data_IF_609360276573
#
_entry.id   IF_609360276573
#
_cell.length_a   1.000
_cell.length_b   1.000
_cell.length_c   1.000
_cell.angle_alpha   90.00
_cell.angle_beta   90.00
_cell.angle_gamma   90.00
#
_symmetry.space_group_name_H-M   'P 1'
#
loop_
_entity.id
_entity.type
_entity.pdbx_description
1 polymer ?
#
# COMPACT_ATOMS: atom_id res chain seq x y z
N UNK A 1 -3.65 8.98 -9.70
CA UNK A 1 -2.42 8.83 -10.07
C UNK A 1 -2.48 7.75 -11.33
N UNK A 2 -2.52 6.48 -10.58
CA UNK A 2 -2.22 5.17 -12.12
C UNK A 2 -2.63 5.60 -12.98
N UNK A 3 -4.38 6.15 -13.34
CA UNK A 3 -4.76 6.62 -14.24
C UNK A 3 -4.30 7.69 -14.87
N UNK A 4 -3.15 8.33 -14.72
CA UNK A 4 -2.95 9.42 -15.00
C UNK A 4 -1.18 9.08 -15.67
N UNK A 5 -1.01 8.41 -15.61
CA UNK A 5 0.16 7.64 -15.89
C UNK A 5 -0.26 6.67 -17.15
N UNK A 6 -1.42 5.90 -17.28
CA UNK A 6 -2.13 5.33 -18.25
C UNK A 6 -2.80 6.57 -19.15
N UNK A 7 -3.17 7.28 -19.00
CA UNK A 7 -3.73 8.61 -20.14
C UNK A 7 -2.46 9.73 -20.62
N UNK A 8 -1.20 8.96 -19.55
CA UNK A 8 -0.09 9.71 -20.63
C UNK A 8 0.92 8.12 -21.50
N UNK A 9 0.46 7.36 -20.98
CA UNK A 9 1.31 6.73 -22.21
C UNK A 9 2.34 5.63 -21.66
N UNK A 10 2.02 5.77 -19.78
CA UNK A 10 3.75 5.09 -19.16
C UNK A 10 3.47 3.64 -18.82
N UNK A 11 3.71 2.90 -19.39
CA UNK A 11 3.93 1.45 -19.26
C UNK A 11 4.61 0.86 -18.42
N UNK A 12 4.30 -0.06 -16.86
CA UNK A 12 5.43 -0.17 -16.43
C UNK A 12 6.56 -1.55 -16.89
N UNK A 13 7.02 -1.63 -16.96
CA UNK A 13 8.52 -3.12 -17.09
C UNK A 13 8.61 -3.73 -15.52
N UNK A 14 8.33 -2.87 -14.47
CA UNK A 14 8.48 -3.95 -13.24
C UNK A 14 7.31 -2.73 -12.22
N UNK A 15 6.92 -3.44 -11.62
CA UNK A 15 5.74 -3.37 -10.19
C UNK A 15 6.63 -3.31 -8.92
N UNK A 16 6.60 -2.60 -7.78
CA UNK A 16 6.97 -3.03 -6.72
C UNK A 16 6.10 -2.55 -6.02
N UNK A 17 6.35 -3.57 -4.85
CA UNK A 17 4.51 -2.89 -4.07
C UNK A 17 4.85 -3.18 -2.72
N UNK A 18 4.26 -2.10 -1.25
CA UNK A 18 4.28 -2.10 -0.11
C UNK A 18 2.51 -1.92 0.25
N UNK A 19 2.11 -2.94 0.79
CA UNK A 19 0.39 -2.75 1.78
C UNK A 19 -0.27 -2.53 0.56
N UNK A 20 -1.35 -1.80 1.16
CA UNK A 20 -1.97 -1.60 -0.23
C UNK A 20 -1.27 -1.10 -1.77
N UNK A 21 0.15 -0.57 -1.91
CA UNK A 21 0.48 -0.43 -2.86
C UNK A 21 1.04 -2.04 -3.27
N UNK A 22 1.51 -3.16 -2.46
CA UNK A 22 1.22 -4.66 -2.85
C UNK A 22 0.14 -4.95 -3.43
N UNK A 23 -1.43 -4.80 -2.80
CA UNK A 23 -2.43 -4.71 -3.36
C UNK A 23 -2.70 -3.99 -4.72
N UNK A 24 -2.76 -2.85 -5.22
CA UNK A 24 -2.83 -2.02 -5.90
C UNK A 24 -2.01 -2.59 -7.38
N UNK A 25 -0.74 -2.66 -6.68
CA UNK A 25 0.62 -3.67 -7.40
C UNK A 25 -0.12 -4.87 -8.50
N UNK A 26 -0.59 -5.46 -7.73
CA UNK A 26 -0.80 -7.11 -7.85
C UNK A 26 -1.55 -6.89 -9.61
N UNK A 27 -2.87 -6.20 -9.04
CA UNK A 27 -3.89 -5.91 -10.39
C UNK A 27 -2.96 -5.09 -11.30
N UNK A 28 -1.86 -4.07 -10.91
CA UNK A 28 -1.16 -3.33 -12.24
C UNK A 28 -0.77 -4.93 -12.83
N UNK A 29 0.48 -5.50 -12.34
CA UNK A 29 1.61 -6.68 -12.89
C UNK A 29 0.76 -7.34 -13.68
N UNK A 30 -1.19 -7.84 -12.75
CA UNK A 30 -1.80 -9.01 -13.65
C UNK A 30 -2.19 -8.37 -14.87
N UNK A 31 -1.98 -6.95 -15.14
CA UNK A 31 -3.35 -6.61 -16.38
C UNK A 31 -2.66 -4.95 -16.41
N UNK A 32 -1.38 -4.45 -16.96
CA UNK A 32 -1.71 -3.25 -17.33
C UNK A 32 -3.10 -2.44 -17.35
N UNK A 33 -3.44 -3.54 -18.88
CA UNK A 33 -4.25 -2.18 -19.33
C UNK A 33 -5.35 -2.48 -18.99
N UNK A 34 -6.32 -3.39 -17.93
CA UNK A 34 -7.51 -3.45 -17.04
C UNK A 34 -7.29 -2.81 -15.32
N UNK A 35 -6.08 -2.81 -15.04
CA UNK A 35 -5.92 -2.14 -13.65
C UNK A 35 -6.56 -0.77 -13.47
N UNK A 36 -6.72 -0.43 -14.15
CA UNK A 36 -7.20 1.25 -13.80
C UNK A 36 -8.40 0.65 -13.86
N UNK A 37 -9.35 0.23 -14.23
CA UNK A 37 -11.03 0.00 -14.75
C UNK A 37 -11.12 -0.79 -13.25
N UNK A 38 -10.38 -2.14 -12.75
CA UNK A 38 -10.38 -3.07 -12.02
C UNK A 38 -10.40 -2.55 -10.50
N UNK A 39 -9.23 -1.48 -10.28
CA UNK A 39 -9.37 -0.79 -8.91
C UNK A 39 -9.88 0.20 -9.29
N UNK A 40 -10.45 1.07 -9.94
CA UNK A 40 -12.18 2.27 -9.74
C UNK A 40 -12.95 1.11 -9.43
N UNK A 41 -13.49 -0.03 -9.79
CA UNK A 41 -14.44 -0.43 -8.94
C UNK A 41 -13.95 -1.24 -7.88
N UNK A 42 -13.02 -1.18 -7.31
CA UNK A 42 -12.61 -2.04 -5.42
C UNK A 42 -12.45 -0.93 -4.82
N UNK A 43 -12.05 0.54 -5.57
CA UNK A 43 -12.15 1.31 -4.90
C UNK A 43 -13.49 2.49 -4.58
N UNK A 44 -14.50 1.60 -5.09
CA UNK A 44 -15.96 2.38 -4.90
C UNK A 44 -16.32 2.69 -3.74
N UNK A 45 -17.12 3.70 -3.30
CA UNK A 45 -17.09 3.70 -1.50
C UNK A 45 -18.42 2.49 -1.69
N UNK A 46 -18.54 1.86 -2.00
CA UNK A 46 -19.66 0.37 -1.54
C UNK A 46 -18.14 -0.86 -1.31
N UNK A 47 -17.52 -0.79 -2.29
CA UNK A 47 -17.08 -2.26 -2.32
C UNK A 47 -15.17 -1.69 -1.14
N UNK A 48 -14.96 -0.70 -1.16
CA UNK A 48 -14.33 -0.17 0.06
C UNK A 48 -15.15 -0.83 1.45
N UNK A 49 -16.39 -0.07 1.17
CA UNK A 49 -17.08 -0.16 2.99
C UNK A 49 -17.22 -2.11 3.00
N UNK A 50 -17.07 -2.61 2.10
CA UNK A 50 -17.51 -4.06 2.61
C UNK A 50 -16.24 -4.51 3.12
N UNK A 51 -15.03 -4.61 2.41
CA UNK A 51 -13.44 -4.97 2.93
C UNK A 51 -13.31 -4.46 4.30
N UNK A 52 -13.51 -3.16 4.39
CA UNK A 52 -12.80 -2.25 5.41
C UNK A 52 -13.82 -1.57 6.80
N UNK A 53 -15.22 -1.71 6.24
CA UNK A 53 -16.01 -1.15 6.90
C UNK A 53 -16.65 -1.63 8.24
N UNK A 54 -16.08 -2.79 8.95
CA UNK A 54 -16.49 -3.61 10.06
C UNK A 54 -16.99 -2.97 11.11
N UNK A 55 -18.49 -3.05 12.04
CA UNK A 55 -19.01 -2.47 12.56
C UNK A 55 -17.94 -2.22 13.54
N UNK A 56 -18.47 -1.73 15.05
CA UNK A 56 -17.77 -1.29 16.13
C UNK A 56 -17.82 -2.51 17.17
N UNK A 57 -19.08 -3.38 17.08
CA UNK A 57 -18.76 -4.63 17.62
C UNK A 57 -18.25 -5.93 17.47
N UNK A 58 -18.18 -5.45 15.93
CA UNK A 58 -17.35 -6.98 15.16
C UNK A 58 -15.50 -6.61 15.63
N UNK A 59 -15.31 -5.44 16.14
CA UNK A 59 -13.82 -4.98 16.20
C UNK A 59 -13.45 -5.36 17.67
N UNK A 60 -14.65 -5.27 18.35
CA UNK A 60 -14.91 -5.76 19.69
C UNK A 60 -14.42 -6.88 20.06
N UNK A 61 -15.56 -7.86 19.63
CA UNK A 61 -15.45 -9.22 19.44
C UNK A 61 -14.35 -9.70 19.08
N UNK A 62 -13.70 -9.21 17.40
CA UNK A 62 -12.37 -9.81 17.30
C UNK A 62 -11.24 -9.61 18.20
N UNK A 63 -11.34 -8.19 18.41
CA UNK A 63 -10.28 -8.13 19.96
C UNK A 63 -10.43 -9.10 21.34
N UNK A 64 -11.52 -9.37 21.58
CA UNK A 64 -11.56 -9.98 22.56
C UNK A 64 -11.51 -11.49 22.66
N UNK A 65 -11.58 -12.13 21.17
CA UNK A 65 -11.04 -13.42 20.89
C UNK A 65 -9.76 -13.59 20.62
N UNK A 66 -8.98 -12.64 19.41
CA UNK A 66 -7.67 -13.09 19.41
C UNK A 66 -6.94 -12.35 20.07
N UNK A 67 -6.80 -11.17 20.96
CA UNK A 67 -6.14 -10.62 21.84
C UNK A 67 -5.17 -9.93 21.01
N UNK A 68 -4.86 -9.77 19.55
CA UNK A 68 -3.86 -9.18 19.06
C UNK A 68 -4.13 -7.70 18.02
N UNK A 69 -5.50 -8.62 17.29
CA UNK A 69 -6.18 -7.65 16.23
C UNK A 69 -7.59 -7.09 16.35
N UNK A 70 -7.91 -6.31 15.38
CA UNK A 70 -9.20 -5.60 14.91
C UNK A 70 -9.64 -5.72 14.05
N UNK A 71 -9.06 -6.59 13.14
CA UNK A 71 -9.89 -7.07 11.61
C UNK A 71 -9.20 -7.92 11.59
N UNK A 72 -10.53 -9.43 10.98
CA UNK A 72 -10.07 -10.49 9.96
C UNK A 72 -9.59 -9.54 8.67
N UNK A 73 -8.57 -10.62 8.15
CA UNK A 73 -7.99 -10.71 6.65
C UNK A 73 -8.62 -11.21 5.83
N UNK A 74 -9.84 -11.78 6.35
CA UNK A 74 -10.95 -12.99 5.22
C UNK A 74 -11.46 -11.79 4.15
N UNK A 75 -12.19 -10.57 4.60
CA UNK A 75 -12.28 -10.04 3.48
C UNK A 75 -11.99 -9.44 2.38
N UNK A 76 -10.53 -9.57 2.76
CA UNK A 76 -9.57 -8.62 2.02
C UNK A 76 -9.15 -10.11 1.13
N UNK A 77 -9.05 -11.26 1.64
CA UNK A 77 -8.79 -12.29 1.10
C UNK A 77 -9.96 -12.96 -0.11
N UNK A 78 -10.88 -12.84 0.28
CA UNK A 78 -12.38 -13.20 -0.48
C UNK A 78 -11.97 -12.14 -1.71
N UNK A 79 -12.29 -10.79 -1.70
CA UNK A 79 -12.08 -9.95 -2.67
C UNK A 79 -10.75 -10.15 -3.39
N UNK A 80 -9.68 -10.44 -3.12
CA UNK A 80 -8.47 -11.04 -3.94
C UNK A 80 -8.60 -11.81 -4.90
N UNK A 81 -9.66 -13.26 -4.18
CA UNK A 81 -9.55 -14.49 -4.58
C UNK A 81 -10.98 -14.14 -5.88
N UNK A 82 -11.76 -13.10 -5.88
CA UNK A 82 -13.04 -13.01 -6.56
C UNK A 82 -12.12 -11.98 -7.90
N UNK A 83 -11.80 -11.28 -7.70
CA UNK A 83 -10.93 -10.02 -8.26
C UNK A 83 -10.12 -10.50 -9.06
N UNK A 84 -8.62 -10.92 -8.24
CA UNK A 84 -7.45 -10.60 -9.25
C UNK A 84 -6.82 -12.29 -9.86
N UNK A 85 -7.12 -11.69 -11.20
CA UNK A 85 -6.93 -11.99 -12.31
C UNK A 85 -5.97 -13.56 -12.38
N UNK A 86 -4.71 -13.11 -11.16
CA UNK A 86 -3.97 -14.25 -11.63
C UNK A 86 -3.60 -14.57 -10.32
N UNK A 87 -2.97 -16.39 -10.33
CA UNK A 87 -2.96 -16.80 -9.00
C UNK A 87 -1.18 -16.56 -8.51
N UNK A 88 -0.30 -17.12 -9.58
CA UNK A 88 1.34 -17.20 -8.92
C UNK A 88 1.51 -15.63 -9.41
N UNK A 89 2.79 -15.70 -8.81
CA UNK A 89 3.89 -14.23 -9.34
C UNK A 89 4.18 -14.45 -10.94
N UNK A 90 4.36 -15.47 -11.45
CA UNK A 90 4.64 -15.97 -12.32
C UNK A 90 3.59 -16.18 -13.72
N UNK A 91 2.17 -15.71 -13.02
CA UNK A 91 1.54 -15.36 -14.29
C UNK A 91 1.51 -13.93 -14.43
N UNK A 92 1.93 -12.94 -14.01
CA UNK A 92 1.76 -11.75 -14.11
C UNK A 92 2.39 -11.21 -14.89
N UNK A 93 1.58 -10.48 -16.28
CA UNK A 93 2.17 -9.72 -17.21
C UNK A 93 3.31 -9.16 -17.43
N UNK A 94 3.63 -7.89 -16.34
CA UNK A 94 4.36 -7.55 -15.86
C UNK A 94 5.30 -7.85 -14.28
N UNK A 95 7.06 -7.91 -14.53
CA UNK A 95 7.11 -8.70 -13.11
C UNK A 95 6.83 -7.57 -11.95
N UNK A 96 6.49 -8.58 -10.79
CA UNK A 96 5.59 -8.04 -9.75
C UNK A 96 6.40 -8.43 -8.18
N UNK A 97 6.69 -7.41 -7.89
CA UNK A 97 7.52 -7.84 -6.00
C UNK A 97 7.09 -7.65 -5.00
N UNK A 98 6.81 -8.01 -4.05
CA UNK A 98 6.00 -7.31 -2.95
C UNK A 98 6.71 -7.76 -1.82
N UNK A 99 6.39 -6.87 -0.70
CA UNK A 99 7.31 -6.86 0.58
C UNK A 99 6.42 -7.29 1.67
N UNK A 100 7.07 -7.80 2.98
CA UNK A 100 6.68 -7.82 3.61
C UNK A 100 7.91 -7.97 4.90
N UNK A 101 7.34 -7.84 6.26
CA UNK A 101 8.30 -7.77 7.92
C UNK A 101 8.18 -9.41 8.46
N UNK A 102 9.03 -9.85 8.09
CA UNK A 102 9.61 -11.23 8.52
C UNK A 102 9.69 -10.92 10.45
N UNK A 103 8.62 -11.67 11.45
CA UNK A 103 8.62 -11.75 12.79
C UNK A 103 9.87 -12.36 13.19
N UNK A 104 9.89 -13.99 12.68
CA UNK A 104 11.03 -14.45 13.30
C UNK A 104 12.11 -14.09 13.33
N UNK A 105 12.60 -13.03 11.94
CA UNK A 105 13.56 -12.60 11.18
C UNK A 105 13.90 -11.19 11.73
N UNK A 106 12.85 -10.57 11.97
CA UNK A 106 13.06 -8.93 12.01
C UNK A 106 13.89 -8.27 10.66
N UNK A 107 13.80 -9.11 9.64
CA UNK A 107 14.04 -8.92 8.38
C UNK A 107 12.63 -8.48 7.37
N UNK A 108 13.15 -7.32 6.10
CA UNK A 108 12.74 -7.64 5.10
C UNK A 108 12.05 -8.79 4.03
N UNK A 109 11.04 -9.67 3.73
CA UNK A 109 11.04 -10.46 3.22
C UNK A 109 10.42 -10.27 1.61
N UNK A 110 11.04 -10.43 0.38
CA UNK A 110 10.64 -9.85 -0.84
C UNK A 110 9.91 -11.33 -1.76
N UNK A 111 8.62 -10.94 -1.45
CA UNK A 111 8.00 -12.27 -2.47
C UNK A 111 8.26 -11.72 -3.72
N UNK A 112 8.44 -13.02 -4.54
CA UNK A 112 8.91 -12.72 -5.76
C UNK A 112 8.42 -13.83 -6.53
N UNK A 113 8.16 -15.23 -6.38
CA UNK A 113 7.12 -16.28 -7.05
C UNK A 113 6.48 -17.09 -6.07
N UNK A 114 5.39 -18.00 -6.82
CA UNK A 114 4.86 -18.73 -5.78
C UNK A 114 3.27 -17.87 -5.81
N UNK A 115 2.31 -18.03 -4.38
CA UNK A 115 1.00 -17.56 -5.05
C UNK A 115 1.35 -16.02 -4.25
N UNK A 116 0.41 -15.46 -5.23
CA UNK A 116 0.18 -13.86 -5.06
C UNK A 116 -0.40 -13.33 -4.04
N UNK A 117 -1.60 -14.52 -4.08
CA UNK A 117 -2.56 -13.79 -2.76
C UNK A 117 -1.56 -13.96 -1.04
N UNK A 118 -1.40 -15.09 -1.06
CA UNK A 118 -0.62 -15.26 0.88
C UNK A 118 0.49 -13.96 0.93
N UNK A 119 0.98 -13.55 -0.25
CA UNK A 119 2.47 -12.78 -0.23
C UNK A 119 1.42 -11.00 -0.04
N UNK A 120 0.38 -10.47 -1.00
CA UNK A 120 -0.55 -9.51 -0.67
C UNK A 120 -0.91 -9.35 0.64
N UNK A 121 -1.53 -10.38 1.37
CA UNK A 121 -1.94 -10.17 2.59
C UNK A 121 -1.50 -10.49 3.57
N UNK A 122 0.38 -10.97 3.15
CA UNK A 122 1.26 -10.44 4.28
C UNK A 122 1.56 -9.19 4.15
N UNK A 123 1.55 -8.68 3.19
CA UNK A 123 2.30 -7.36 2.68
C UNK A 123 1.34 -5.65 3.52
N UNK A 124 0.64 -6.86 3.67
CA UNK A 124 -0.86 -5.22 4.12
C UNK A 124 -0.82 -6.03 5.78
N UNK A 125 -0.48 -7.42 5.92
CA UNK A 125 -1.01 -6.99 7.86
C UNK A 125 -0.47 -6.20 8.33
N UNK A 126 -1.11 -5.24 9.00
CA UNK A 126 -0.70 -4.00 9.50
C UNK A 126 -0.85 -4.51 10.93
N UNK A 127 0.38 -4.13 11.95
CA UNK A 127 0.39 -4.68 13.49
C UNK A 127 -1.22 -3.95 13.93
N UNK A 128 -1.96 -4.92 14.85
CA UNK A 128 -3.09 -4.41 15.33
C UNK A 128 -4.22 -4.30 14.97
N UNK A 129 -4.06 -3.92 13.84
CA UNK A 129 -5.02 -3.83 12.21
C UNK A 129 -5.70 -5.43 11.94
N UNK A 130 -4.65 -5.86 11.20
CA UNK A 130 -5.08 -7.38 10.91
C UNK A 130 -4.16 -8.16 11.84
N UNK A 131 -4.53 -9.58 11.78
CA UNK A 131 -3.48 -10.75 11.85
C UNK A 131 -2.21 -11.00 11.31
N UNK A 132 -0.93 -11.23 11.75
CA UNK A 132 0.20 -11.76 10.96
C UNK A 132 -0.58 -13.19 10.10
N UNK A 133 0.03 -12.90 8.89
CA UNK A 133 -0.16 -13.90 8.12
C UNK A 133 1.37 -15.20 7.72
N UNK A 134 0.56 -16.22 8.16
CA UNK A 134 1.54 -17.03 7.80
C UNK A 134 1.92 -17.59 6.07
N UNK A 135 2.92 -17.67 6.19
CA UNK A 135 3.33 -18.35 3.74
C UNK A 135 4.60 -19.13 4.79
N UNK A 136 4.53 -20.40 4.34
CA UNK A 136 5.53 -21.12 4.35
C UNK A 136 5.90 -21.88 5.89
N UNK A 137 5.26 -21.23 6.88
CA UNK A 137 5.76 -21.85 8.18
C UNK A 137 5.98 -20.44 8.55
N UNK A 138 6.27 -19.73 8.48
CA UNK A 138 6.91 -17.72 8.82
C UNK A 138 5.65 -16.57 8.92
N UNK A 139 5.66 -16.37 9.74
CA UNK A 139 4.62 -15.37 9.88
C UNK A 139 4.98 -13.60 9.95
N UNK A 140 4.02 -12.82 9.03
CA UNK A 140 4.85 -11.89 8.51
C UNK A 140 3.49 -10.77 8.91
N UNK A 141 4.39 -9.18 9.12
CA UNK A 141 3.93 -8.16 9.19
C UNK A 141 3.65 -7.52 7.97
N UNK A 142 2.89 -6.52 7.67
CA UNK A 142 3.00 -5.22 7.07
C UNK A 142 4.39 -4.70 6.58
N UNK A 143 4.65 -4.93 5.26
CA UNK A 143 5.83 -4.67 4.54
C UNK A 143 6.22 -3.11 5.19
N UNK A 144 5.51 -2.00 5.28
CA UNK A 144 5.55 -0.37 6.02
C UNK A 144 6.42 -0.47 6.60
N UNK A 145 6.74 -1.77 7.67
CA UNK A 145 7.54 -1.41 8.74
C UNK A 145 9.12 -1.63 8.57
N UNK A 146 9.93 -2.11 7.09
CA UNK A 146 10.96 -2.36 6.61
C UNK A 146 10.98 -1.71 5.13
N UNK A 147 10.13 -1.39 4.73
CA UNK A 147 10.15 -0.78 3.00
C UNK A 147 8.70 -0.21 2.87
N UNK A 148 8.54 1.17 3.50
CA UNK A 148 7.25 1.85 3.28
C UNK A 148 7.04 2.15 1.75
N UNK A 149 7.96 2.61 0.90
CA UNK A 149 7.87 2.98 -0.53
C UNK A 149 9.01 2.36 -0.94
N UNK A 150 9.45 1.50 -1.72
CA UNK A 150 10.39 0.52 -1.82
C UNK A 150 11.03 1.22 -3.42
N UNK A 151 11.63 2.42 -3.40
CA UNK A 151 12.19 2.98 -4.39
C UNK A 151 13.83 2.23 -4.47
N UNK A 152 14.45 2.19 -3.65
CA UNK A 152 15.54 1.06 -3.02
C UNK A 152 15.58 0.01 -4.40
N UNK A 153 14.35 -0.74 -3.96
CA UNK A 153 13.95 -2.40 -4.41
C UNK A 153 13.98 -1.80 -5.91
N UNK A 154 12.94 -1.24 -6.81
CA UNK A 154 12.91 -0.57 -7.84
C UNK A 154 14.68 -0.37 -8.63
N UNK A 155 15.55 0.27 -7.95
CA UNK A 155 17.15 0.42 -8.15
C UNK A 155 17.97 -0.89 -8.41
N UNK A 156 17.78 -1.67 -7.30
CA UNK A 156 18.34 -2.78 -7.54
C UNK A 156 18.20 -3.68 -8.34
N UNK A 157 16.73 -3.57 -8.71
CA UNK A 157 16.85 -4.19 -9.98
C UNK A 157 16.56 -3.81 -11.13
N UNK A 158 17.32 -2.53 -11.57
CA UNK A 158 18.11 -2.16 -12.73
C UNK A 158 16.58 -0.67 -13.40
N UNK A 159 16.22 -0.32 -12.43
CA UNK A 159 14.81 0.51 -12.85
C UNK A 159 15.95 1.89 -12.84
N UNK A 160 15.66 2.80 -14.26
CA UNK A 160 16.11 3.75 -14.52
C UNK A 160 15.67 5.11 -14.43
N UNK A 161 13.83 4.85 -14.44
CA UNK A 161 12.97 5.85 -13.89
C UNK A 161 11.91 5.11 -13.04
N UNK A 162 11.35 5.74 -12.15
CA UNK A 162 10.56 4.93 -11.37
C UNK A 162 9.39 6.12 -10.79
N UNK A 163 8.29 5.67 -11.00
CA UNK A 163 7.22 6.23 -10.54
C UNK A 163 6.26 6.31 -9.80
N UNK A 164 6.97 6.72 -8.31
CA UNK A 164 6.36 6.45 -7.26
C UNK A 164 5.10 7.08 -6.65
N UNK A 165 3.86 6.23 -6.44
CA UNK A 165 2.48 6.29 -6.24
C UNK A 165 1.91 6.04 -5.07
N UNK A 166 2.59 7.29 -3.78
CA UNK A 166 2.47 6.97 -2.64
C UNK A 166 0.42 7.40 -2.24
N UNK A 167 -0.02 6.75 -1.23
CA UNK A 167 -1.35 6.99 -0.67
C UNK A 167 -1.44 8.10 0.60
N UNK A 168 -0.08 7.84 1.70
CA UNK A 168 -0.30 8.05 2.68
C UNK A 168 0.87 9.58 2.12
N UNK A 169 0.65 10.69 3.32
CA UNK A 169 0.97 11.91 2.99
C UNK A 169 2.47 11.57 4.22
N UNK A 170 3.65 11.58 3.71
CA UNK A 170 5.23 10.88 4.22
C UNK A 170 5.96 12.71 5.13
N UNK A 171 5.38 13.78 4.08
CA UNK A 171 5.48 15.44 4.63
C UNK A 171 5.05 15.85 5.53
N UNK A 172 3.74 15.20 6.17
CA UNK A 172 2.76 15.71 6.99
C UNK A 172 3.72 15.45 8.76
N UNK A 173 3.76 16.47 9.77
CA UNK A 173 4.44 16.05 10.62
C UNK A 173 3.67 15.55 11.55
N UNK A 174 4.12 14.16 12.29
CA UNK A 174 3.43 13.38 13.17
C UNK A 174 3.09 14.22 14.56
N UNK A 175 2.00 13.77 15.50
CA UNK A 175 1.90 14.60 16.48
C UNK A 175 1.87 13.19 17.64
N UNK A 176 2.07 13.89 19.17
CA UNK A 176 2.53 12.33 20.07
C UNK A 176 1.33 11.79 20.27
N UNK A 177 1.47 10.74 20.23
CA UNK A 177 0.15 9.74 21.07
C UNK A 177 -0.26 10.54 22.46
N UNK A 178 -1.46 10.16 22.18
CA UNK A 178 -2.18 10.76 23.57
C UNK A 178 -2.93 9.81 24.48
N UNK A 179 -3.11 8.51 23.88
CA UNK A 179 -3.99 7.26 24.20
C UNK A 179 -2.77 6.32 24.24
N UNK A 180 -3.01 5.43 24.61
CA UNK A 180 -1.84 3.84 24.90
C UNK A 180 -2.20 3.05 23.21
N UNK A 181 -2.64 2.78 22.89
CA UNK A 181 -3.27 2.09 21.06
C UNK A 181 -2.84 3.10 20.28
N UNK A 182 -2.75 4.37 20.00
CA UNK A 182 -1.81 5.49 19.70
C UNK A 182 -0.24 5.33 19.22
N UNK A 183 0.05 5.03 20.68
CA UNK A 183 1.48 4.67 20.31
C UNK A 183 2.58 3.42 18.86
N UNK A 184 1.81 2.39 19.49
CA UNK A 184 2.30 1.68 18.05
C UNK A 184 2.16 1.95 17.54
N UNK A 185 0.76 2.59 16.87
CA UNK A 185 0.45 3.38 15.50
C UNK A 185 1.49 4.48 15.09
N UNK A 186 1.82 5.65 16.17
CA UNK A 186 2.97 6.42 16.09
C UNK A 186 4.36 5.97 15.40
N UNK A 187 4.60 4.51 16.59
CA UNK A 187 6.00 4.38 16.03
C UNK A 187 5.97 3.43 14.74
N UNK A 188 5.10 3.02 14.09
CA UNK A 188 4.69 2.22 12.76
C UNK A 188 4.80 3.25 11.61
N UNK A 189 4.67 4.83 11.66
CA UNK A 189 4.60 5.76 11.30
C UNK A 189 5.79 6.39 11.04
N UNK A 190 6.83 6.36 11.77
CA UNK A 190 7.97 7.08 12.62
C UNK A 190 8.92 5.84 11.82
N UNK A 191 8.45 4.80 11.99
CA UNK A 191 9.53 3.76 11.34
C UNK A 191 9.73 3.59 9.64
N UNK A 192 7.78 3.57 9.34
CA UNK A 192 7.71 4.03 7.71
C UNK A 192 8.38 4.80 7.43
N UNK A 193 8.44 6.18 7.97
CA UNK A 193 8.35 7.37 7.10
C UNK A 193 9.77 7.08 6.82
N UNK A 194 11.18 6.98 8.06
CA UNK A 194 12.07 7.35 8.28
C UNK A 194 12.98 6.40 7.25
N UNK A 195 12.35 5.21 6.91
CA UNK A 195 13.05 4.41 6.00
C UNK A 195 12.72 5.00 4.87
N UNK A 196 11.90 5.65 3.99
CA UNK A 196 11.27 5.99 3.10
C UNK A 196 12.57 7.27 2.81
N UNK A 197 12.72 8.35 3.95
CA UNK A 197 13.36 8.99 3.60
C UNK A 197 14.89 9.09 3.60
N UNK A 198 15.62 7.74 4.30
CA UNK A 198 16.55 7.11 4.17
C UNK A 198 17.15 6.73 2.86
N UNK A 199 15.78 5.91 2.04
CA UNK A 199 16.41 5.23 0.96
C UNK A 199 16.22 6.16 -0.37
N UNK A 200 15.71 7.63 -0.12
CA UNK A 200 15.87 8.72 -1.03
C UNK A 200 16.63 9.73 -0.42
N UNK A 201 17.44 9.57 0.06
CA UNK A 201 18.64 10.36 0.38
C UNK A 201 19.99 9.32 -0.26
N UNK A 202 19.71 8.23 -0.16
CA UNK A 202 20.60 7.36 -0.63
C UNK A 202 20.54 6.84 -2.32
N UNK A 203 19.54 7.33 -3.01
CA UNK A 203 19.73 7.13 -4.61
C UNK A 203 20.61 7.76 -5.46
N UNK A 204 21.03 6.69 -6.19
CA UNK A 204 22.30 6.65 -7.14
C UNK A 204 22.25 8.33 -8.11
N UNK A 205 22.86 8.62 -8.46
CA UNK A 205 23.41 9.88 -9.23
C UNK A 205 22.53 9.50 -11.04
N UNK A 206 22.19 10.26 -11.75
CA UNK A 206 21.48 9.66 -12.75
C UNK A 206 20.26 9.16 -12.61
N UNK A 207 19.41 8.42 -11.60
CA UNK A 207 18.35 8.26 -11.58
C UNK A 207 17.05 8.92 -11.82
N UNK A 208 16.14 8.85 -12.62
CA UNK A 208 14.42 9.90 -12.80
C UNK A 208 13.74 9.07 -11.43
N UNK A 209 13.35 10.35 -10.59
CA UNK A 209 12.30 10.03 -9.80
C UNK A 209 11.08 10.84 -9.54
N UNK A 210 9.93 10.18 -10.33
CA UNK A 210 8.86 10.64 -10.29
C UNK A 210 7.92 10.57 -9.31
N UNK A 211 7.51 11.82 -8.00
CA UNK A 211 6.40 11.14 -6.78
C UNK A 211 5.44 12.02 -7.10
N UNK A 212 4.54 11.44 -7.43
CA UNK A 212 3.27 11.67 -8.08
C UNK A 212 2.76 12.31 -6.97
N UNK A 213 1.71 13.51 -7.12
CA UNK A 213 1.48 14.17 -6.16
C UNK A 213 -0.35 13.86 -6.04
N UNK A 214 -1.09 13.47 -4.71
CA UNK A 214 -2.04 12.97 -4.49
C UNK A 214 -3.22 14.48 -4.23
N UNK A 215 -2.60 15.43 -4.74
CA UNK A 215 -3.78 16.67 -4.89
C UNK A 215 -4.42 16.82 -3.65
N UNK A 216 -3.66 16.93 -2.59
CA UNK A 216 -4.16 16.98 -0.78
C UNK A 216 -4.37 18.21 -0.69
N UNK A 217 -5.68 18.92 -0.30
CA UNK A 217 -5.09 20.01 0.96
C UNK A 217 -4.11 20.08 2.15
N UNK A 218 -3.32 21.22 2.31
CA UNK A 218 -2.73 21.73 3.29
C UNK A 218 -3.29 21.50 4.79
N UNK A 219 -3.93 20.41 5.60
CA UNK A 219 -4.65 20.49 6.61
C UNK A 219 -3.63 20.40 7.90
N UNK A 220 -3.64 20.80 8.58
CA UNK A 220 -2.89 21.36 9.86
C UNK A 220 -1.96 20.12 10.52
N UNK A 221 -1.06 20.13 11.10
CA UNK A 221 -0.49 19.24 11.52
C UNK A 221 -1.01 18.35 12.88
N UNK A 222 -1.09 17.03 12.59
CA UNK A 222 -1.57 16.17 12.93
C UNK A 222 -1.54 14.77 12.92
N UNK A 223 -1.56 13.76 13.44
CA UNK A 223 -1.69 11.91 12.81
C UNK A 223 -2.76 12.16 12.55
N UNK A 224 -3.37 12.04 11.04
CA UNK A 224 -4.58 11.87 10.48
C UNK A 224 -4.91 9.99 11.32
N UNK A 225 -5.75 9.90 12.15
CA UNK A 225 -5.93 9.01 12.69
C UNK A 225 -7.46 8.33 11.83
N UNK A 226 -7.84 9.10 11.18
CA UNK A 226 -8.68 9.15 10.19
C UNK A 226 -8.58 8.51 8.85
N UNK A 227 -7.29 8.01 8.53
CA UNK A 227 -6.85 7.08 7.64
C UNK A 227 -6.51 6.22 8.12
N UNK A 228 -6.04 5.71 9.50
CA UNK A 228 -6.20 4.36 10.10
C UNK A 228 -6.99 3.79 10.40
N UNK A 229 -8.36 4.58 10.47
CA UNK A 229 -9.90 4.24 11.34
C UNK A 229 -10.34 2.90 10.49
N UNK A 230 -10.27 3.02 8.93
CA UNK A 230 -11.34 2.30 7.62
C UNK A 230 -12.35 2.83 7.56
N UNK A 231 -12.59 4.14 8.37
CA UNK A 231 -14.10 3.81 8.86
C UNK A 231 -15.01 5.09 8.01
N UNK A 232 -14.15 5.98 7.71
CA UNK A 232 -14.54 6.83 6.58
C UNK A 232 -14.29 6.92 4.97
N UNK A 233 -15.12 5.88 4.04
CA UNK A 233 -14.69 5.73 3.17
C UNK A 233 -15.48 6.96 2.12
N UNK A 234 -16.43 7.44 2.65
CA UNK A 234 -17.13 9.20 1.84
C UNK A 234 -15.98 9.69 1.59
N UNK A 235 -16.16 9.84 0.47
CA UNK A 235 -14.70 11.13 -0.47
C UNK A 235 -13.88 10.11 -1.12
N UNK A 236 -13.43 8.82 -0.82
CA UNK A 236 -12.71 8.31 -2.00
C UNK A 236 -12.15 8.78 -3.47
N UNK A 237 -13.57 8.76 -4.20
CA UNK A 237 -13.97 9.06 -5.36
C UNK A 237 -13.14 10.88 -6.07
N UNK A 238 -13.44 11.34 -4.53
CA UNK A 238 -13.01 12.79 -4.99
C UNK A 238 -11.75 13.07 -4.34
N UNK A 239 -11.26 12.23 -3.33
CA UNK A 239 -9.80 12.03 -3.34
C UNK A 239 -9.22 11.29 -4.88
N UNK A 240 -9.30 10.62 -5.19
CA UNK A 240 -8.88 9.80 -6.82
C UNK A 240 -9.55 10.69 -7.61
N UNK A 241 -10.67 12.06 -7.72
CA UNK A 241 -10.00 13.01 -8.77
C UNK A 241 -9.24 13.99 -8.37
N UNK A 242 -8.95 14.19 -7.43
CA UNK A 242 -7.95 15.19 -7.21
C UNK A 242 -6.72 14.82 -7.28
N UNK A 243 -6.21 13.71 -6.95
CA UNK A 243 -5.11 12.69 -7.18
C UNK A 243 -4.74 13.04 -8.75
N UNK A 244 -5.80 12.07 -9.36
CA UNK A 244 -5.62 12.52 -10.96
C UNK A 244 -5.39 13.78 -11.54
N UNK A 245 -6.32 14.83 -11.30
CA UNK A 245 -5.59 16.12 -11.97
C UNK A 245 -4.83 16.52 -11.44
N UNK A 246 -3.75 16.22 -10.08
CA UNK A 246 -2.53 17.03 -9.85
C UNK A 246 -1.50 16.28 -10.73
N UNK A 247 -2.06 15.02 -10.70
CA UNK A 247 -0.95 14.03 -11.41
C UNK A 247 -0.50 14.16 -12.83
N UNK A 248 -2.15 14.59 -13.55
CA UNK A 248 -1.73 15.35 -14.36
C UNK A 248 -1.37 16.27 -14.88
N UNK A 249 -1.26 17.45 -14.36
CA UNK A 249 -0.46 18.44 -14.58
C UNK A 249 1.34 18.48 -14.07
N UNK A 250 1.39 17.57 -13.18
CA UNK A 250 2.86 17.33 -12.83
C UNK A 250 3.39 16.42 -13.83
N UNK A 251 2.17 15.42 -14.99
CA UNK A 251 3.02 14.50 -15.92
C UNK A 251 3.26 15.56 -16.97
N UNK A 252 2.65 16.27 -17.51
CA UNK A 252 2.31 17.15 -18.58
C UNK A 252 3.56 18.46 -18.32
N UNK A 253 4.03 19.02 -16.90
CA UNK A 253 5.19 19.69 -16.71
C UNK A 253 6.67 19.00 -16.90
N UNK A 254 6.87 17.64 -16.35
CA UNK A 254 7.72 17.21 -15.77
C UNK A 254 8.12 16.07 -17.17
N UNK A 255 7.07 15.85 -18.11
CA UNK A 255 7.49 14.48 -18.77
C UNK A 255 6.88 14.90 -20.17
#
# INVERSE_FOLDING_TARGET
>A
MLRALEKAGVVPDLVVGTSIGALNGAFVAADPGTAVERLTGLWSDDAAREVFGARVWERLWTLARSGTHLHSAEPLRRMLDELLPVREFEETAVPFQCVAAGIETAMAHWFTQGPVIPAVLASCAAPGLLPPVEVEGRHYYDGGLVHSIPVGRAVALGATTVYVLQVGRVERELAPPRRPWEVGMVAFEIARRHRFFEEMAALPEGLTVHVLPAGGRQRKAGVDYAQMRYRDVSGIAAHIERAYAASMRYLEEQV
#
